data_IF_452728988319
#
_entry.id   IF_452728988319
#
_cell.length_a   1.000
_cell.length_b   1.000
_cell.length_c   1.000
_cell.angle_alpha   90.00
_cell.angle_beta   90.00
_cell.angle_gamma   90.00
#
_symmetry.space_group_name_H-M   'P 1'
#
loop_
_entity.id
_entity.type
_entity.pdbx_description
1 polymer ?
#
# COMPACT_ATOMS: atom_id res chain seq x y z
N UNK A 1 30.02 13.49 5.46
CA UNK A 1 28.86 12.85 4.78
C UNK A 1 28.18 14.06 4.31
N UNK A 2 27.71 14.16 2.67
CA UNK A 2 26.85 14.94 2.22
C UNK A 2 26.26 15.07 2.85
N UNK A 3 24.96 15.98 2.69
CA UNK A 3 23.41 16.21 3.26
C UNK A 3 22.61 15.40 2.50
N UNK A 4 23.02 15.55 0.67
CA UNK A 4 22.00 14.62 0.51
C UNK A 4 21.93 12.66 0.20
N UNK A 5 23.72 12.53 0.59
CA UNK A 5 23.75 11.15 0.77
C UNK A 5 23.31 10.60 2.30
N UNK A 6 23.01 11.81 3.33
CA UNK A 6 22.47 11.58 5.12
C UNK A 6 21.24 10.98 4.14
N UNK A 7 20.33 12.04 3.91
CA UNK A 7 19.05 11.93 3.19
C UNK A 7 18.50 10.62 2.29
N UNK A 8 19.61 10.47 1.09
CA UNK A 8 19.45 8.86 0.78
C UNK A 8 19.40 8.03 1.86
N UNK A 9 19.80 7.73 2.73
CA UNK A 9 20.51 6.30 3.29
C UNK A 9 19.47 6.43 4.61
N UNK A 10 18.31 7.65 4.75
CA UNK A 10 17.35 7.84 5.57
C UNK A 10 16.48 7.11 5.08
N UNK A 11 15.45 7.48 3.77
CA UNK A 11 14.86 7.09 2.93
C UNK A 11 15.06 5.33 2.87
N UNK A 12 16.47 5.16 1.95
CA UNK A 12 16.86 4.00 1.70
C UNK A 12 16.42 2.81 3.26
N UNK A 13 17.01 3.09 4.14
CA UNK A 13 16.57 2.64 5.61
C UNK A 13 15.27 2.42 6.04
N UNK A 14 14.15 3.45 5.54
CA UNK A 14 13.26 3.31 6.12
C UNK A 14 12.44 2.49 5.14
N UNK A 15 12.65 2.41 3.83
CA UNK A 15 12.08 1.41 2.68
C UNK A 15 12.30 0.54 2.95
N UNK A 16 14.22 -0.39 3.55
CA UNK A 16 14.01 -1.76 3.96
C UNK A 16 13.57 -1.95 5.05
N UNK A 17 13.16 -1.26 6.17
CA UNK A 17 12.50 -1.66 7.37
C UNK A 17 11.28 -1.76 6.78
N UNK A 18 10.32 -0.83 5.97
CA UNK A 18 9.14 -1.17 5.79
C UNK A 18 9.17 -2.65 4.59
N UNK A 19 10.04 -2.74 4.04
CA UNK A 19 10.17 -4.28 3.31
C UNK A 19 10.35 -5.20 4.34
N UNK A 20 11.32 -4.85 5.52
CA UNK A 20 11.17 -5.95 6.19
C UNK A 20 10.29 -6.82 6.78
N UNK A 21 9.16 -5.51 7.28
CA UNK A 21 8.01 -5.45 8.09
C UNK A 21 7.25 -6.52 6.95
N UNK A 22 6.77 -5.66 6.02
CA UNK A 22 6.28 -6.69 4.88
C UNK A 22 6.37 -8.15 4.79
N UNK A 23 7.75 -8.63 4.97
CA UNK A 23 7.97 -9.94 4.27
C UNK A 23 7.89 -10.57 5.87
N UNK A 24 8.23 -10.36 7.04
CA UNK A 24 7.73 -10.81 7.94
C UNK A 24 6.57 -11.13 8.21
N UNK A 25 5.00 -10.18 8.03
CA UNK A 25 3.95 -10.39 8.29
C UNK A 25 4.04 -11.59 7.26
N UNK A 26 4.66 -11.52 5.58
CA UNK A 26 4.07 -12.45 4.87
C UNK A 26 4.66 -13.99 5.08
N UNK A 27 5.91 -13.82 5.96
CA UNK A 27 6.28 -15.20 6.08
C UNK A 27 5.22 -16.20 7.69
N UNK A 28 4.49 -15.44 8.07
CA UNK A 28 3.35 -16.05 9.34
C UNK A 28 2.09 -16.78 8.98
N UNK A 29 1.85 -18.39 9.12
CA UNK A 29 0.73 -18.32 8.44
C UNK A 29 -0.54 -18.08 8.85
N UNK A 30 -1.77 -18.23 8.12
CA UNK A 30 -2.88 -17.49 8.39
C UNK A 30 -3.26 -17.19 10.08
N UNK A 31 -3.34 -18.24 10.20
CA UNK A 31 -3.05 -18.89 11.92
C UNK A 31 -3.30 -17.72 13.00
N UNK A 32 -1.87 -17.51 12.94
CA UNK A 32 -0.88 -16.34 13.79
C UNK A 32 -1.87 -14.81 13.33
N UNK A 33 -2.41 -15.06 12.17
CA UNK A 33 -3.07 -13.40 12.06
C UNK A 33 -4.43 -13.09 11.75
N UNK A 34 -5.45 -14.32 12.58
CA UNK A 34 -6.46 -14.32 12.44
C UNK A 34 -6.93 -13.03 13.64
N UNK A 35 -7.77 -12.32 13.31
CA UNK A 35 -7.96 -11.33 13.99
C UNK A 35 -9.51 -11.71 14.47
N UNK A 36 -10.15 -12.14 13.97
CA UNK A 36 -11.74 -12.57 14.39
C UNK A 36 -11.75 -12.99 15.91
N UNK A 37 -11.06 -13.85 16.38
CA UNK A 37 -11.12 -14.45 17.81
C UNK A 37 -11.08 -13.01 18.89
N UNK A 38 -10.14 -11.75 18.19
CA UNK A 38 -10.08 -10.86 19.28
C UNK A 38 -11.10 -9.88 18.72
N UNK A 39 -11.22 -9.53 17.11
CA UNK A 39 -12.40 -8.80 16.81
C UNK A 39 -14.21 -9.69 18.00
N UNK A 40 -14.22 -10.88 18.09
CA UNK A 40 -15.47 -11.21 18.20
C UNK A 40 -15.65 -11.12 19.99
N UNK A 41 -13.83 -10.86 20.46
CA UNK A 41 -14.20 -10.88 22.27
C UNK A 41 -13.78 -9.19 22.23
N UNK A 42 -14.08 -8.19 21.56
CA UNK A 42 -14.40 -6.57 21.79
C UNK A 42 -14.72 -5.88 20.99
N UNK A 43 -15.86 -6.48 19.40
CA UNK A 43 -16.48 -5.61 19.00
C UNK A 43 -17.86 -5.70 19.27
N UNK A 44 -18.61 -4.70 19.80
CA UNK A 44 -20.12 -4.87 20.65
C UNK A 44 -21.01 -5.52 19.63
N UNK A 45 -21.80 -6.47 19.66
CA UNK A 45 -22.74 -6.77 18.67
C UNK A 45 -24.12 -5.79 18.05
N UNK A 46 -24.00 -4.92 18.83
CA UNK A 46 -24.39 -3.71 17.53
C UNK A 46 -23.93 -3.19 16.52
N UNK A 47 -22.74 -3.01 16.51
CA UNK A 47 -21.79 -2.88 15.41
C UNK A 47 -22.03 -4.08 14.29
N UNK A 48 -22.06 -4.95 14.46
CA UNK A 48 -22.16 -5.87 13.80
C UNK A 48 -23.60 -6.19 13.10
N UNK A 49 -24.54 -5.82 13.85
CA UNK A 49 -26.22 -5.98 13.64
C UNK A 49 -26.31 -4.62 12.39
N UNK A 50 -25.28 -3.66 12.68
CA UNK A 50 -25.47 -2.43 11.84
C UNK A 50 -24.99 -2.40 10.81
N UNK A 51 -24.04 -3.45 10.04
CA UNK A 51 -23.58 -3.94 9.07
C UNK A 51 -24.43 -4.06 7.29
N UNK A 52 -24.29 -3.43 6.47
CA UNK A 52 -24.94 -3.18 5.32
C UNK A 52 -24.69 -4.61 4.76
N UNK A 53 -25.96 -4.72 4.22
CA UNK A 53 -26.28 -6.07 3.55
C UNK A 53 -25.48 -6.13 2.24
N UNK A 54 -24.30 -6.69 1.93
CA UNK A 54 -23.32 -6.93 1.52
C UNK A 54 -22.81 -8.11 1.26
N UNK A 55 -23.01 -8.44 0.15
CA UNK A 55 -22.35 -10.03 -0.47
C UNK A 55 -21.81 -10.28 -1.65
N UNK A 56 -20.12 -10.57 -2.10
CA UNK A 56 -19.81 -10.50 -3.00
C UNK A 56 -18.72 -11.89 -3.13
N UNK A 57 -18.31 -12.42 -4.37
CA UNK A 57 -17.23 -13.35 -4.01
C UNK A 57 -16.11 -12.79 -4.10
N UNK A 58 -14.78 -13.11 -3.76
CA UNK A 58 -13.52 -13.03 -3.67
C UNK A 58 -12.12 -14.14 -3.93
N UNK A 59 -11.84 -14.14 -5.31
CA UNK A 59 -11.18 -15.61 -5.44
C UNK A 59 -11.95 -16.84 -4.67
N UNK A 60 -13.39 -16.80 -5.45
CA UNK A 60 -14.00 -17.63 -5.23
C UNK A 60 -14.55 -18.55 -3.79
N UNK A 61 -14.10 -17.22 -3.00
CA UNK A 61 -14.61 -16.95 -1.34
C UNK A 61 -15.55 -16.35 -1.05
N UNK A 62 -16.82 -16.56 -0.59
CA UNK A 62 -17.92 -15.68 -0.48
C UNK A 62 -17.55 -14.84 0.79
N UNK A 63 -17.67 -13.38 0.38
CA UNK A 63 -17.53 -12.48 1.83
C UNK A 63 -18.95 -11.88 2.01
N UNK A 64 -19.43 -12.22 3.08
CA UNK A 64 -21.15 -11.64 2.96
C UNK A 64 -20.76 -11.05 4.73
N UNK A 65 -21.86 -9.89 4.61
CA UNK A 65 -21.69 -9.58 6.28
C UNK A 65 -22.59 -10.38 6.94
N UNK A 66 -23.52 -11.50 6.49
CA UNK A 66 -24.09 -12.15 6.97
C UNK A 66 -22.61 -12.91 8.48
N UNK A 67 -21.62 -13.04 7.78
CA UNK A 67 -20.55 -13.70 8.70
C UNK A 67 -19.35 -12.66 9.40
N UNK A 68 -19.76 -11.76 9.58
CA UNK A 68 -19.85 -10.36 10.53
C UNK A 68 -18.01 -10.17 10.58
N UNK A 69 -17.49 -11.66 11.61
CA UNK A 69 -15.86 -10.72 11.88
C UNK A 69 -15.36 -11.28 10.58
N UNK A 70 -15.49 -12.53 9.59
CA UNK A 70 -14.60 -12.35 8.22
C UNK A 70 -15.24 -11.12 7.76
N UNK A 71 -16.33 -10.79 7.53
CA UNK A 71 -16.45 -9.50 6.49
C UNK A 71 -15.64 -8.37 7.25
N UNK A 72 -14.98 -7.89 8.63
CA UNK A 72 -14.53 -6.68 8.82
C UNK A 72 -13.27 -7.13 9.04
N UNK A 73 -12.85 -8.32 9.26
CA UNK A 73 -11.43 -9.05 9.12
C UNK A 73 -10.89 -8.79 7.67
N UNK A 74 -11.46 -8.97 6.47
CA UNK A 74 -11.42 -8.77 5.26
C UNK A 74 -10.89 -7.63 5.20
N UNK A 75 -11.76 -6.79 5.46
CA UNK A 75 -11.68 -5.26 4.87
C UNK A 75 -10.02 -4.58 5.90
N UNK A 76 -9.81 -4.88 7.28
CA UNK A 76 -8.88 -4.75 7.82
C UNK A 76 -7.53 -5.14 7.38
N UNK A 77 -8.02 -6.36 6.81
CA UNK A 77 -6.83 -7.35 6.01
C UNK A 77 -6.10 -6.18 4.96
N UNK A 78 -7.20 -6.12 4.02
CA UNK A 78 -6.70 -5.30 2.40
C UNK A 78 -6.34 -3.81 2.37
N UNK A 79 -7.30 -3.56 3.52
CA UNK A 79 -6.59 -2.17 4.00
C UNK A 79 -5.20 -1.88 4.38
N UNK A 80 -5.21 -2.68 5.29
CA UNK A 80 -3.57 -2.97 5.84
C UNK A 80 -2.62 -2.87 4.18
N UNK A 81 -2.71 -4.00 3.75
CA UNK A 81 -2.30 -4.17 2.64
C UNK A 81 -1.99 -2.61 1.35
N UNK A 82 -3.39 -2.51 1.52
CA UNK A 82 -3.31 -1.27 0.09
C UNK A 82 -2.70 -0.09 1.41
N UNK A 83 -2.77 0.00 2.27
CA UNK A 83 -1.87 1.26 3.25
C UNK A 83 -0.06 0.80 3.30
N UNK A 84 0.27 -0.12 3.48
CA UNK A 84 1.56 -0.44 3.57
C UNK A 84 2.33 -0.55 1.93
N UNK A 85 1.45 -1.04 1.04
CA UNK A 85 1.98 -0.85 -0.42
C UNK A 85 1.89 0.63 -0.43
N UNK A 86 1.14 1.35 -0.46
CA UNK A 86 1.16 2.83 -0.77
C UNK A 86 2.08 3.73 0.05
N UNK A 87 2.69 3.16 1.64
CA UNK A 87 3.97 3.94 2.43
C UNK A 87 5.41 3.40 1.92
N UNK A 88 5.32 2.07 1.60
CA UNK A 88 6.11 1.42 0.68
C UNK A 88 6.66 2.50 -1.14
N UNK A 89 5.87 2.48 -1.69
CA UNK A 89 5.22 3.12 -2.76
C UNK A 89 6.10 5.07 -2.53
N UNK A 90 5.32 5.53 -1.43
CA UNK A 90 6.09 7.19 -1.03
C UNK A 90 7.67 6.69 -0.77
N UNK A 91 8.53 5.63 0.07
CA UNK A 91 9.24 5.61 0.59
C UNK A 91 10.33 5.42 -0.56
N UNK A 92 9.98 4.53 -1.53
CA UNK A 92 10.66 4.51 -2.49
C UNK A 92 10.88 5.59 -3.56
N UNK A 93 10.05 6.42 -3.58
CA UNK A 93 9.68 7.86 -4.56
C UNK A 93 10.72 8.72 -4.05
N UNK A 94 10.52 8.93 -2.75
CA UNK A 94 11.39 9.65 -1.84
C UNK A 94 13.40 9.34 -1.90
N UNK A 95 13.12 7.94 -2.07
CA UNK A 95 14.35 7.56 -1.99
C UNK A 95 15.66 8.07 -3.56
N UNK A 96 14.55 7.49 -4.44
CA UNK A 96 15.30 7.62 -5.63
C UNK A 96 14.85 9.39 -6.31
N UNK A 97 14.21 9.89 -5.47
CA UNK A 97 14.55 11.36 -5.34
C UNK A 97 15.63 11.80 -4.74
N UNK A 98 16.11 11.06 -3.51
CA UNK A 98 17.29 11.77 -2.89
C UNK A 98 18.25 11.13 -3.82
N UNK A 99 18.54 10.13 -4.94
CA UNK A 99 19.44 9.97 -5.62
C UNK A 99 19.32 10.68 -6.94
N UNK A 100 18.78 12.10 -6.48
CA UNK A 100 18.69 13.32 -7.62
C UNK A 100 18.06 12.77 -9.23
N UNK A 101 16.78 11.84 -9.06
CA UNK A 101 16.47 11.26 -10.16
C UNK A 101 14.98 12.45 -10.56
N UNK A 102 14.77 12.60 -11.94
CA UNK A 102 13.72 13.62 -12.10
C UNK A 102 12.64 13.06 -11.69
N UNK A 103 11.58 13.65 -10.99
CA UNK A 103 10.15 13.15 -10.30
C UNK A 103 9.50 12.55 -11.06
N UNK A 104 8.82 12.78 -12.38
CA UNK A 104 8.65 11.74 -13.29
C UNK A 104 9.21 10.24 -12.98
N UNK A 105 10.48 10.27 -13.51
CA UNK A 105 11.54 8.94 -13.66
C UNK A 105 11.54 8.41 -11.70
N UNK A 106 11.31 9.26 -10.97
CA UNK A 106 11.56 8.77 -9.17
C UNK A 106 10.06 8.28 -9.05
N UNK A 107 8.98 8.89 -9.61
CA UNK A 107 7.62 8.12 -9.47
C UNK A 107 7.47 7.16 -10.00
N UNK A 108 7.68 7.04 -11.24
CA UNK A 108 7.50 5.55 -11.99
C UNK A 108 8.28 4.42 -11.77
N UNK A 109 9.73 4.62 -11.00
CA UNK A 109 10.67 3.64 -10.74
C UNK A 109 10.11 3.45 -9.08
N UNK A 110 9.75 4.35 -8.23
CA UNK A 110 9.31 3.85 -6.96
C UNK A 110 7.78 2.98 -6.98
N UNK A 111 7.11 3.06 -7.98
CA UNK A 111 5.28 2.47 -8.14
C UNK A 111 6.09 1.23 -9.27
N UNK A 112 6.97 1.11 -9.57
CA UNK A 112 7.38 -0.23 -9.91
C UNK A 112 8.38 -1.15 -9.36
N UNK A 113 9.25 -0.32 -8.48
CA UNK A 113 9.97 -1.12 -7.09
C UNK A 113 8.87 -1.89 -6.41
N UNK A 114 7.41 -0.69 -6.01
CA UNK A 114 6.33 -1.15 -4.96
C UNK A 114 5.94 -2.49 -5.78
N UNK A 115 5.25 -2.57 -6.73
CA UNK A 115 4.88 -3.44 -7.89
C UNK A 115 5.45 -4.91 -7.66
N UNK A 116 6.73 -4.81 -8.07
CA UNK A 116 7.29 -5.91 -8.16
C UNK A 116 8.02 -6.33 -7.08
N UNK A 117 7.74 -5.82 -5.47
CA UNK A 117 7.35 -6.14 -4.29
C UNK A 117 6.60 -6.99 -4.34
N UNK A 118 5.30 -6.57 -4.40
CA UNK A 118 4.03 -7.11 -4.38
C UNK A 118 4.03 -8.37 -4.65
N UNK A 119 4.47 -8.72 -6.33
CA UNK A 119 4.19 -9.86 -6.86
C UNK A 119 5.36 -10.84 -6.04
N UNK A 120 6.70 -10.28 -5.79
CA UNK A 120 7.44 -11.24 -4.76
C UNK A 120 6.79 -11.27 -3.57
N UNK A 121 6.15 -10.86 -2.87
CA UNK A 121 5.25 -11.29 -1.61
C UNK A 121 4.73 -12.30 -1.63
N UNK A 122 3.49 -12.26 -2.88
CA UNK A 122 2.62 -13.02 -2.99
C UNK A 122 3.10 -14.22 -3.65
N UNK A 123 4.52 -14.44 -4.53
CA UNK A 123 5.39 -15.20 -4.59
C UNK A 123 5.41 -16.01 -3.58
N UNK A 124 6.05 -15.22 -2.31
CA UNK A 124 6.74 -15.74 -1.10
C UNK A 124 5.73 -16.78 -0.49
N UNK A 125 4.82 -15.98 -0.48
CA UNK A 125 3.55 -16.56 0.45
C UNK A 125 3.28 -17.61 -0.10
N UNK A 126 3.13 -18.27 -1.22
CA UNK A 126 3.19 -19.56 -1.99
C UNK A 126 3.85 -20.69 -1.35
N UNK A 127 5.02 -20.42 -0.85
CA UNK A 127 6.18 -21.04 0.25
C UNK A 127 5.66 -21.20 1.84
N UNK A 128 4.62 -20.55 2.29
CA UNK A 128 4.49 -20.15 3.58
C UNK A 128 3.04 -21.29 3.64
N UNK A 129 3.60 -22.32 4.43
CA UNK A 129 2.29 -23.53 5.01
C UNK A 129 1.22 -22.53 5.40
N UNK A 130 0.10 -23.15 4.59
CA UNK A 130 -1.67 -22.47 5.07
C UNK A 130 -1.88 -21.36 4.01
N UNK A 131 -0.51 -20.60 3.75
CA UNK A 131 -1.14 -19.49 2.61
C UNK A 131 -0.93 -20.00 1.47
N UNK A 132 -2.04 -19.21 0.54
CA UNK A 132 -2.20 -18.90 -1.07
C UNK A 132 -1.54 -17.84 -1.29
N UNK A 133 -0.50 -17.75 -2.25
CA UNK A 133 -0.76 -16.58 -2.81
C UNK A 133 -1.71 -16.20 -3.44
N UNK A 134 -2.58 -14.98 -4.04
CA UNK A 134 -3.69 -15.01 -5.13
C UNK A 134 -3.34 -13.88 -6.15
N UNK A 135 -3.04 -14.18 -6.73
CA UNK A 135 -2.77 -12.91 -8.32
C UNK A 135 -3.88 -11.62 -7.96
N UNK A 136 -4.69 -12.00 -7.51
CA UNK A 136 -6.16 -10.90 -7.28
C UNK A 136 -5.29 -9.79 -5.89
N UNK A 137 -4.32 -10.38 -5.06
CA UNK A 137 -3.67 -9.67 -3.79
C UNK A 137 -3.07 -8.73 -4.50
N UNK A 138 -2.23 -9.16 -5.07
CA UNK A 138 -1.30 -7.85 -6.13
C UNK A 138 -1.98 -6.99 -6.77
N UNK A 139 -2.95 -7.09 -7.09
CA UNK A 139 -4.60 -6.29 -7.55
C UNK A 139 -4.86 -5.24 -6.95
N UNK A 140 -4.94 -5.98 -5.49
CA UNK A 140 -5.32 -4.81 -4.38
C UNK A 140 -4.33 -3.94 -4.03
N UNK A 141 -2.87 -4.55 -3.83
CA UNK A 141 -2.03 -3.74 -2.91
C UNK A 141 -1.43 -2.75 -4.24
N UNK A 142 -1.74 -3.15 -5.49
CA UNK A 142 -1.31 -2.03 -6.89
C UNK A 142 -2.48 -0.70 -6.35
N UNK A 143 -3.52 -0.82 -6.09
CA UNK A 143 -4.32 0.80 -5.72
C UNK A 143 -3.69 1.48 -4.71
N UNK A 144 -2.65 0.82 -3.62
CA UNK A 144 -1.95 1.70 -2.47
C UNK A 144 -0.88 2.54 -2.90
N UNK A 145 -0.46 1.56 -4.22
CA UNK A 145 0.83 2.30 -5.08
C UNK A 145 0.16 3.51 -5.91
N UNK A 146 -1.52 3.40 -6.95
CA UNK A 146 -2.34 3.99 -7.49
C UNK A 146 -2.28 5.36 -6.87
N UNK A 147 -2.76 5.27 -5.81
CA UNK A 147 -3.34 6.21 -4.44
C UNK A 147 -1.99 7.22 -4.60
N UNK A 148 -1.08 7.05 -3.86
CA UNK A 148 0.54 7.26 -3.78
C UNK A 148 0.77 8.41 -4.98
N UNK A 149 1.07 7.62 -6.57
CA UNK A 149 0.55 8.30 -7.83
C UNK A 149 0.09 9.38 -8.11
N UNK A 150 -1.11 9.01 -8.07
CA UNK A 150 -2.34 10.04 -7.96
C UNK A 150 -1.87 11.51 -7.25
N UNK A 151 -1.72 11.11 -6.04
CA UNK A 151 -1.32 12.27 -5.07
C UNK A 151 0.03 13.31 -5.51
N UNK A 152 0.66 12.58 -6.04
CA UNK A 152 1.76 13.10 -6.88
C UNK A 152 2.07 13.83 -7.92
N UNK A 153 1.07 13.20 -8.53
CA UNK A 153 0.34 14.17 -10.16
C UNK A 153 -0.20 15.10 -9.55
N UNK A 154 -1.37 15.09 -8.93
CA UNK A 154 -2.43 16.23 -8.30
C UNK A 154 -1.62 16.92 -7.87
N UNK A 155 -0.55 17.03 -7.45
CA UNK A 155 0.36 18.17 -6.24
C UNK A 155 1.09 18.43 -7.32
N UNK A 156 1.55 17.73 -8.42
CA UNK A 156 2.75 18.11 -9.72
C UNK A 156 2.19 19.39 -10.40
N UNK A 157 0.92 18.83 -10.84
CA UNK A 157 0.18 20.06 -11.72
C UNK A 157 -0.73 21.36 -10.89
N UNK A 158 -0.96 21.22 -9.89
CA UNK A 158 -1.33 22.24 -8.79
C UNK A 158 0.07 23.20 -9.15
N UNK A 159 1.29 23.04 -8.91
CA UNK A 159 2.37 23.52 -8.68
C UNK A 159 3.01 23.97 -9.91
N UNK A 160 2.59 23.44 -10.96
CA UNK A 160 2.85 23.66 -12.48
C UNK A 160 1.88 24.83 -12.71
N UNK A 161 0.62 24.64 -12.44
CA UNK A 161 -0.60 25.83 -12.64
C UNK A 161 -0.46 26.98 -11.63
N UNK A 162 0.57 26.83 -10.60
CA UNK A 162 0.44 28.39 -9.82
C UNK A 162 1.83 28.73 -10.27
N UNK A 163 2.59 28.07 -11.08
CA UNK A 163 4.23 29.07 -11.66
C UNK A 163 3.30 29.48 -12.69
N UNK A 164 2.73 28.71 -13.99
CA UNK A 164 2.58 29.69 -14.83
C UNK A 164 1.72 31.02 -14.64
N UNK A 165 0.52 30.92 -13.54
CA UNK A 165 0.34 32.13 -13.63
C UNK A 165 1.03 33.33 -12.88
N UNK A 166 2.33 33.08 -12.04
CA UNK A 166 2.78 34.17 -11.61
C UNK A 166 4.15 34.81 -12.24
N UNK A 167 4.02 34.10 -13.78
CA UNK A 167 4.89 34.44 -14.67
C UNK A 167 4.25 36.46 -15.54
N UNK A 168 4.81 37.21 -15.01
CA UNK A 168 4.50 38.56 -15.42
C UNK A 168 4.38 38.32 -17.36
N UNK A 169 3.45 38.89 -17.75
CA UNK A 169 3.31 38.61 -19.36
C UNK A 169 4.29 40.05 -19.98
N UNK A 170 5.46 39.62 -19.84
CA UNK A 170 6.06 40.66 -20.55
C UNK A 170 6.35 40.54 -22.33
N UNK A 171 5.09 41.36 -22.78
CA UNK A 171 4.97 41.63 -24.13
C UNK A 171 6.05 42.73 -24.34
N UNK A 172 6.98 42.53 -25.45
CA UNK A 172 7.84 43.66 -26.16
C UNK A 172 7.58 44.05 -27.06
#
# INVERSE_FOLDING_TARGET
MTYQRKKFLIWLLLAIICMAFIFYKSSQPYYEQDLRPSLAAHLPDKLVQSLPDIEFYYNDQLITSTMPYDFIEFFIRKGAHVSIFAVLTFLSIQTLLALKWKRASAITGGAIVALLYAISDEWHQTFVVNRTGQAIDVGIDSVGIAIVVLCYVIAGGFFHYRKRRSRPNIRF
#
